data_IF_709816800866
#
_entry.id   IF_709816800866
#
_cell.length_a   1.000
_cell.length_b   1.000
_cell.length_c   1.000
_cell.angle_alpha   90.00
_cell.angle_beta   90.00
_cell.angle_gamma   90.00
#
_symmetry.space_group_name_H-M   'P 1'
#
loop_
_entity.id
_entity.type
_entity.pdbx_description
1 polymer ?
#
# COMPACT_ATOMS: atom_id res chain seq x y z
N UNK A 1 22.09 -20.12 -28.94
CA UNK A 1 21.09 -20.02 -27.62
C UNK A 1 20.07 -19.76 -28.07
N UNK A 2 18.61 -20.54 -27.52
CA UNK A 2 17.27 -20.05 -27.75
C UNK A 2 17.01 -18.89 -27.41
N UNK A 3 16.52 -17.86 -27.74
CA UNK A 3 16.73 -16.40 -27.45
C UNK A 3 15.37 -16.43 -26.41
N UNK A 4 14.29 -17.41 -25.97
CA UNK A 4 13.93 -17.33 -24.80
C UNK A 4 14.24 -17.96 -23.39
N UNK A 5 15.64 -17.91 -23.25
CA UNK A 5 16.25 -18.00 -22.39
C UNK A 5 16.36 -16.98 -21.59
N UNK A 6 16.40 -15.51 -22.17
CA UNK A 6 17.23 -14.07 -22.01
C UNK A 6 16.25 -13.73 -21.02
N UNK A 7 14.82 -13.65 -20.63
CA UNK A 7 13.76 -13.03 -20.21
C UNK A 7 12.53 -14.02 -19.46
N UNK A 8 13.08 -14.90 -19.07
CA UNK A 8 12.67 -15.80 -18.28
C UNK A 8 13.32 -15.17 -17.00
N UNK A 9 12.61 -14.02 -15.82
CA UNK A 9 13.41 -13.59 -14.67
C UNK A 9 12.39 -14.55 -13.80
N UNK A 10 13.93 -15.77 -13.15
CA UNK A 10 13.43 -16.79 -11.88
C UNK A 10 12.07 -16.23 -11.40
N UNK A 11 10.65 -16.12 -11.51
CA UNK A 11 9.75 -16.02 -10.21
C UNK A 11 9.96 -15.88 -8.85
N UNK A 12 10.59 -14.91 -8.23
CA UNK A 12 10.83 -14.77 -6.56
C UNK A 12 10.55 -15.73 -5.34
N UNK A 13 9.51 -16.24 -6.58
CA UNK A 13 8.97 -17.95 -5.72
C UNK A 13 9.54 -19.31 -5.88
N UNK A 14 10.30 -19.16 -6.94
CA UNK A 14 11.29 -20.58 -6.55
C UNK A 14 12.19 -20.72 -5.73
N UNK A 15 13.01 -19.45 -5.36
CA UNK A 15 14.14 -19.03 -4.34
C UNK A 15 13.26 -19.40 -2.83
N UNK A 16 11.99 -19.36 -2.38
CA UNK A 16 11.75 -19.36 -1.19
C UNK A 16 11.65 -21.74 -0.27
N UNK A 17 11.57 -22.42 -1.55
CA UNK A 17 11.61 -23.44 -1.07
C UNK A 17 12.22 -24.21 -0.37
N UNK A 18 12.93 -23.42 0.26
CA UNK A 18 14.51 -24.14 1.53
C UNK A 18 14.33 -22.92 2.35
N UNK A 19 13.92 -22.21 3.02
CA UNK A 19 14.00 -21.29 3.99
C UNK A 19 13.31 -21.39 5.14
N UNK A 20 13.72 -21.64 6.72
CA UNK A 20 13.07 -22.05 7.11
C UNK A 20 12.32 -20.55 7.62
N UNK A 21 11.20 -20.33 8.12
CA UNK A 21 9.48 -19.15 7.84
C UNK A 21 10.25 -18.20 9.11
N UNK A 22 10.39 -18.59 10.29
CA UNK A 22 11.11 -17.50 11.19
C UNK A 22 12.18 -16.60 10.88
N UNK A 23 13.18 -17.06 9.96
CA UNK A 23 14.19 -16.20 9.03
C UNK A 23 13.52 -15.35 8.39
N UNK A 24 12.53 -15.75 7.37
CA UNK A 24 11.85 -14.82 6.54
C UNK A 24 11.61 -13.59 7.30
N UNK A 25 10.74 -13.66 8.38
CA UNK A 25 9.81 -12.64 9.40
C UNK A 25 10.84 -11.95 10.35
N UNK A 26 12.13 -12.71 10.10
CA UNK A 26 13.07 -11.29 11.08
C UNK A 26 14.12 -10.41 10.07
N UNK A 27 13.60 -10.93 8.58
CA UNK A 27 14.51 -10.30 7.33
C UNK A 27 13.33 -8.55 6.90
N UNK A 28 13.63 -7.35 6.96
CA UNK A 28 13.82 -6.15 6.44
C UNK A 28 13.10 -6.70 4.87
N UNK A 29 11.81 -5.87 4.72
CA UNK A 29 11.37 -5.82 3.54
C UNK A 29 12.03 -5.16 2.56
N UNK A 30 12.24 -5.26 1.37
CA UNK A 30 12.71 -4.17 0.09
C UNK A 30 11.48 -3.68 -0.05
N UNK A 31 11.20 -2.38 0.01
CA UNK A 31 10.27 -1.48 -0.49
C UNK A 31 10.30 -0.92 -2.31
N UNK A 32 11.76 -1.06 -2.23
CA UNK A 32 11.94 -0.25 -4.13
C UNK A 32 11.58 -1.02 -4.63
N UNK A 33 11.43 -2.77 -4.87
CA UNK A 33 11.04 -3.11 -5.87
C UNK A 33 9.40 -3.53 -6.05
N UNK A 34 8.98 -2.74 -5.44
CA UNK A 34 7.35 -3.00 -4.91
C UNK A 34 6.97 -1.92 -5.55
N UNK A 35 5.71 -1.63 -6.89
CA UNK A 35 4.82 -0.98 -7.00
C UNK A 35 3.70 -0.23 -6.09
N UNK A 36 4.28 0.63 -5.21
CA UNK A 36 3.42 1.31 -4.21
C UNK A 36 2.82 2.32 -5.07
N UNK A 37 1.17 2.54 -5.41
CA UNK A 37 0.48 3.50 -5.54
C UNK A 37 0.27 4.81 -4.71
N UNK A 38 0.41 6.26 -5.06
CA UNK A 38 -0.22 7.29 -4.44
C UNK A 38 -1.51 7.01 -4.04
N UNK A 39 -1.87 7.66 -2.73
CA UNK A 39 -3.39 7.81 -2.25
C UNK A 39 -3.59 8.26 -3.14
N UNK A 40 -5.17 8.20 -4.22
CA UNK A 40 -5.65 9.35 -5.00
C UNK A 40 -6.71 10.36 -4.28
N UNK A 41 -5.98 10.37 -2.64
CA UNK A 41 -6.51 11.59 -2.13
C UNK A 41 -5.56 11.52 -0.70
N UNK A 42 -5.86 12.79 -0.03
CA UNK A 42 -5.53 12.47 1.36
C UNK A 42 -6.17 13.66 2.33
N UNK A 43 -6.87 13.31 3.57
CA UNK A 43 -7.28 13.95 4.49
C UNK A 43 -6.11 14.81 5.10
N UNK A 44 -6.71 15.99 5.59
CA UNK A 44 -5.60 16.82 6.14
C UNK A 44 -6.63 16.97 7.80
N UNK A 45 -5.17 16.83 8.38
CA UNK A 45 -5.64 17.20 9.80
C UNK A 45 -6.10 18.20 10.05
N UNK A 46 -7.50 18.50 11.17
CA UNK A 46 -8.46 19.37 10.74
C UNK A 46 -9.36 19.60 10.15
N UNK A 47 -9.48 19.19 8.82
CA UNK A 47 -10.85 19.15 8.57
C UNK A 47 -11.74 18.91 8.70
N UNK A 48 -12.53 19.55 8.58
CA UNK A 48 -13.98 19.75 9.60
C UNK A 48 -14.67 18.33 8.60
N UNK A 49 -16.16 18.16 9.85
CA UNK A 49 -16.66 16.57 9.74
C UNK A 49 -17.72 16.62 8.06
N UNK A 50 -18.39 17.75 8.29
CA UNK A 50 -18.76 18.45 7.26
C UNK A 50 -18.00 18.45 5.63
N UNK A 51 -16.85 18.54 5.33
CA UNK A 51 -16.02 18.27 4.35
C UNK A 51 -15.50 17.06 4.26
N UNK A 52 -15.13 16.36 4.84
CA UNK A 52 -15.43 15.34 5.64
C UNK A 52 -16.39 14.15 4.25
N UNK A 53 -17.50 14.49 5.25
CA UNK A 53 -18.89 13.82 4.92
C UNK A 53 -19.37 13.76 3.01
N UNK A 54 -19.20 14.98 2.68
CA UNK A 54 -19.16 15.32 1.31
C UNK A 54 -18.07 14.75 0.77
N UNK A 55 -16.66 14.74 0.79
CA UNK A 55 -16.06 13.94 0.22
C UNK A 55 -16.02 12.39 -0.45
N UNK A 56 -16.46 11.72 0.82
CA UNK A 56 -17.05 10.63 1.28
C UNK A 56 -18.03 10.32 0.32
N UNK A 57 -18.99 11.26 0.04
CA UNK A 57 -20.05 11.22 -0.77
C UNK A 57 -19.97 11.12 -1.90
N UNK A 58 -19.06 12.23 -2.49
CA UNK A 58 -18.63 12.68 -3.80
C UNK A 58 -18.32 11.51 -4.58
N UNK A 59 -16.99 11.08 -3.90
CA UNK A 59 -16.06 10.34 -4.46
C UNK A 59 -16.52 8.68 -3.85
N UNK A 60 -17.76 8.36 -3.27
CA UNK A 60 -17.77 7.01 -3.10
C UNK A 60 -16.87 6.65 -2.42
N UNK A 61 -16.36 6.99 -1.33
CA UNK A 61 -15.43 6.25 -0.39
C UNK A 61 -15.69 5.64 1.03
N UNK A 62 -15.15 4.01 0.88
CA UNK A 62 -14.81 3.35 2.03
C UNK A 62 -14.21 4.15 3.08
N UNK A 63 -13.12 4.27 2.71
CA UNK A 63 -12.04 4.39 4.01
C UNK A 63 -11.02 6.22 2.91
N UNK A 64 -10.74 6.27 4.30
CA UNK A 64 -9.78 8.13 4.11
C UNK A 64 -8.31 8.09 5.01
N UNK A 65 -7.45 8.16 4.54
CA UNK A 65 -6.65 8.11 5.26
C UNK A 65 -5.91 9.95 5.22
N UNK A 66 -5.86 9.89 7.10
CA UNK A 66 -5.77 11.47 7.78
C UNK A 66 -4.23 11.40 7.70
N UNK A 67 -3.74 12.48 7.56
CA UNK A 67 -2.02 13.02 7.99
C UNK A 67 -2.18 14.41 8.63
N UNK A 68 -1.06 14.70 8.91
CA UNK A 68 -0.50 15.75 9.08
C UNK A 68 1.18 16.05 8.78
N UNK A 69 0.99 17.21 7.98
CA UNK A 69 2.47 17.38 7.41
C UNK A 69 3.34 15.86 6.41
N UNK A 70 2.67 15.22 5.71
CA UNK A 70 2.98 13.73 5.50
C UNK A 70 2.65 12.65 6.11
N UNK A 71 2.95 13.07 7.79
CA UNK A 71 2.81 11.33 8.58
C UNK A 71 1.33 10.96 8.50
N UNK A 72 1.32 9.69 8.53
CA UNK A 72 -0.04 9.09 8.87
C UNK A 72 -0.39 9.45 10.04
N UNK A 73 -1.50 9.97 10.22
CA UNK A 73 -2.09 10.37 12.01
C UNK A 73 -3.41 9.41 12.10
N UNK A 74 -4.06 8.56 11.15
CA UNK A 74 -5.23 7.60 11.12
C UNK A 74 -5.80 7.44 10.29
N UNK A 75 -7.07 6.94 9.94
CA UNK A 75 -7.82 6.35 9.20
C UNK A 75 -9.58 6.56 9.44
N UNK A 76 -10.28 7.35 8.47
CA UNK A 76 -11.28 7.60 8.71
C UNK A 76 -12.34 6.60 7.72
N UNK A 77 -13.23 6.05 8.33
CA UNK A 77 -13.82 4.94 7.22
C UNK A 77 -15.66 5.35 7.57
N UNK A 78 -16.55 5.28 6.40
CA UNK A 78 -17.84 5.19 6.80
C UNK A 78 -18.11 3.94 7.63
N UNK A 79 -19.01 3.51 8.58
CA UNK A 79 -19.83 2.97 9.56
C UNK A 79 -21.26 2.44 8.56
N UNK A 80 -21.17 0.99 7.90
CA UNK A 80 -22.31 0.80 7.26
C UNK A 80 -23.90 0.72 7.75
#
# INVERSE_FOLDING_TARGET
VPLQAVFTRPSSNELLKDRDPEALLDRTIDLDEIAIDAAPFQLVLGSSLYKVHTLFSLLGLSHAYVTDCGRLVGVVGLKE
#
